data_IF_555941784752
#
_entry.id   IF_555941784752
#
_cell.length_a   1.000
_cell.length_b   1.000
_cell.length_c   1.000
_cell.angle_alpha   90.00
_cell.angle_beta   90.00
_cell.angle_gamma   90.00
#
_symmetry.space_group_name_H-M   'P 1'
#
loop_
_entity.id
_entity.type
_entity.pdbx_description
1 polymer ?
#
# COMPACT_ATOMS: atom_id res chain seq x y z
N UNK A 1 4.01 -11.40 18.21
CA UNK A 1 2.50 -12.54 17.49
C UNK A 1 1.52 -11.60 17.62
N UNK A 2 1.39 -10.67 16.83
CA UNK A 2 -0.06 -10.34 16.56
C UNK A 2 -1.18 -10.79 15.59
N UNK A 3 -2.43 -11.87 16.52
CA UNK A 3 -3.31 -12.16 15.61
C UNK A 3 -3.92 -10.98 14.78
N UNK A 4 -4.02 -11.10 13.62
CA UNK A 4 -4.79 -9.89 12.62
C UNK A 4 -6.45 -10.12 13.07
N UNK A 5 -6.81 -8.89 13.33
CA UNK A 5 -8.57 -8.57 14.04
C UNK A 5 -9.10 -9.39 12.89
N UNK A 6 -9.40 -10.74 13.38
CA UNK A 6 -10.33 -11.41 12.97
C UNK A 6 -11.68 -10.75 12.90
N UNK A 7 -12.69 -10.15 11.36
CA UNK A 7 -13.52 -9.37 11.41
C UNK A 7 -14.94 -10.41 11.37
N UNK A 8 -15.72 -10.16 12.37
CA UNK A 8 -16.61 -11.03 12.10
C UNK A 8 -17.46 -11.15 9.82
N UNK A 9 -18.07 -12.06 9.94
CA UNK A 9 -18.01 -12.30 8.59
C UNK A 9 -19.09 -11.65 7.48
N UNK A 10 -20.09 -11.29 8.34
CA UNK A 10 -21.31 -10.22 8.33
C UNK A 10 -20.32 -8.71 8.17
N UNK A 11 -19.91 -8.08 9.13
CA UNK A 11 -18.66 -6.96 8.91
C UNK A 11 -17.74 -7.16 7.86
N UNK A 12 -17.16 -8.06 7.59
CA UNK A 12 -16.17 -8.25 6.22
C UNK A 12 -17.32 -7.90 4.94
N UNK A 13 -18.11 -8.29 5.15
CA UNK A 13 -19.42 -8.54 3.74
C UNK A 13 -19.46 -7.07 3.73
N UNK A 14 -20.01 -6.34 5.05
CA UNK A 14 -20.55 -5.26 4.46
C UNK A 14 -19.31 -4.03 4.35
N UNK A 15 -17.98 -4.49 4.42
CA UNK A 15 -16.74 -3.46 4.66
C UNK A 15 -16.75 -3.93 2.62
N UNK A 16 -16.36 -5.28 2.45
CA UNK A 16 -16.28 -5.48 1.25
C UNK A 16 -17.00 -4.31 0.45
N UNK A 17 -18.44 -4.47 0.27
CA UNK A 17 -19.11 -3.88 -0.55
C UNK A 17 -18.99 -2.10 -0.55
N UNK A 18 -18.77 -1.71 0.60
CA UNK A 18 -18.21 -0.07 1.13
C UNK A 18 -16.73 0.31 0.43
N UNK A 19 -16.01 -0.38 0.15
CA UNK A 19 -14.91 -0.19 -0.07
C UNK A 19 -14.78 -0.78 -1.64
N UNK A 20 -15.70 -1.91 -2.57
CA UNK A 20 -16.21 -1.61 -3.91
C UNK A 20 -16.38 -0.26 -4.33
N UNK A 21 -17.54 0.19 -3.54
CA UNK A 21 -18.30 1.50 -3.97
C UNK A 21 -17.23 2.40 -4.28
N UNK A 22 -16.96 2.98 -3.01
CA UNK A 22 -15.25 3.83 -3.00
C UNK A 22 -14.37 3.52 -4.27
N UNK A 23 -14.64 1.91 -4.75
CA UNK A 23 -13.40 2.18 -5.88
C UNK A 23 -14.27 2.33 -7.22
N UNK A 24 -15.51 1.87 -7.27
CA UNK A 24 -15.98 1.86 -8.61
C UNK A 24 -16.52 3.60 -8.47
N UNK A 25 -16.83 4.34 -7.97
CA UNK A 25 -16.85 6.24 -7.75
C UNK A 25 -15.53 6.84 -8.56
N UNK A 26 -14.27 5.96 -7.74
CA UNK A 26 -12.81 6.54 -8.01
C UNK A 26 -12.52 6.07 -9.63
N UNK A 27 -12.90 4.73 -10.03
CA UNK A 27 -12.59 4.44 -11.55
C UNK A 27 -13.41 5.25 -12.46
N UNK A 28 -14.89 5.32 -11.90
CA UNK A 28 -15.75 6.37 -13.44
C UNK A 28 -15.12 7.69 -13.18
N UNK A 29 -14.10 7.90 -12.90
CA UNK A 29 -13.18 9.64 -12.86
C UNK A 29 -12.51 9.10 -14.68
N UNK A 30 -11.93 10.07 -14.80
CA UNK A 30 -10.87 9.78 -15.82
C UNK A 30 -9.65 9.50 -15.51
N UNK A 31 -9.15 8.36 -16.46
CA UNK A 31 -7.86 7.55 -16.64
C UNK A 31 -6.79 8.83 -15.94
N UNK A 32 -6.08 8.20 -14.79
CA UNK A 32 -4.90 9.10 -14.10
C UNK A 32 -3.82 8.11 -14.33
N UNK A 33 -2.80 9.07 -14.90
CA UNK A 33 -1.36 8.43 -14.89
C UNK A 33 -0.88 8.10 -13.53
N UNK A 34 -0.18 6.83 -13.66
CA UNK A 34 0.89 6.45 -12.40
C UNK A 34 2.80 7.12 -13.23
N UNK A 35 2.79 8.08 -12.32
CA UNK A 35 4.11 8.17 -12.97
C UNK A 35 5.67 8.05 -12.25
N UNK A 36 5.96 6.95 -13.17
CA UNK A 36 7.38 6.62 -12.38
C UNK A 36 8.29 7.71 -11.60
N UNK A 37 8.89 7.32 -10.63
CA UNK A 37 9.74 8.32 -9.82
C UNK A 37 11.34 7.81 -9.83
N UNK A 38 11.29 6.65 -9.12
CA UNK A 38 12.84 5.86 -9.33
C UNK A 38 12.47 4.76 -8.87
N UNK A 39 13.84 3.95 -8.40
CA UNK A 39 13.85 2.27 -7.81
C UNK A 39 14.40 2.59 -6.68
N UNK A 40 13.63 2.35 -5.64
CA UNK A 40 14.50 2.32 -4.03
C UNK A 40 15.02 0.94 -3.71
N UNK A 41 15.55 0.56 -2.67
CA UNK A 41 15.26 -0.83 -1.38
C UNK A 41 14.67 0.26 -0.71
N UNK A 42 13.22 -1.26 -0.49
CA UNK A 42 12.57 -0.85 0.62
C UNK A 42 12.71 -0.41 2.09
N UNK A 43 12.36 0.45 2.71
CA UNK A 43 13.20 0.63 3.93
C UNK A 43 11.39 0.42 5.36
N UNK A 44 11.91 0.13 6.47
CA UNK A 44 12.99 -0.18 6.69
C UNK A 44 13.80 -1.72 6.30
N UNK A 45 12.76 -2.54 5.51
CA UNK A 45 13.06 -3.81 4.83
C UNK A 45 13.58 -4.01 3.80
N UNK A 46 15.17 -3.77 3.72
CA UNK A 46 16.29 -3.76 2.74
C UNK A 46 16.29 -4.88 1.53
N UNK A 47 15.51 -6.05 2.11
CA UNK A 47 15.02 -7.08 1.05
C UNK A 47 14.47 -7.21 -0.24
N UNK A 48 13.54 -6.23 -0.21
CA UNK A 48 13.14 -5.74 -1.00
C UNK A 48 13.07 -4.41 -2.30
N UNK A 49 12.94 -4.81 -3.45
CA UNK A 49 12.91 -3.91 -4.47
C UNK A 49 11.83 -3.34 -5.06
N UNK A 50 11.94 -1.82 -5.07
CA UNK A 50 10.37 -1.13 -4.90
C UNK A 50 10.79 0.06 -6.24
N UNK A 51 9.35 0.00 -7.02
CA UNK A 51 9.66 1.47 -7.82
C UNK A 51 8.61 2.29 -7.23
N UNK A 52 9.01 3.56 -7.23
CA UNK A 52 8.20 4.62 -6.04
C UNK A 52 7.46 5.31 -7.61
N UNK A 53 6.49 5.80 -7.15
CA UNK A 53 5.27 6.49 -8.03
C UNK A 53 5.00 7.83 -7.10
N UNK A 54 5.02 8.73 -8.03
CA UNK A 54 4.34 9.64 -7.58
C UNK A 54 2.53 9.48 -7.70
N UNK A 55 2.02 10.03 -6.82
CA UNK A 55 0.93 9.60 -6.71
C UNK A 55 -0.18 10.71 -6.99
N UNK A 56 -0.84 10.09 -7.59
CA UNK A 56 -2.06 11.02 -8.44
C UNK A 56 -2.82 11.62 -7.05
N UNK A 57 -3.82 12.77 -7.40
CA UNK A 57 -4.51 13.09 -6.41
C UNK A 57 -5.80 12.06 -6.05
N UNK A 58 -6.45 11.73 -7.64
CA UNK A 58 -7.65 10.73 -6.98
C UNK A 58 -7.31 9.16 -6.50
N UNK A 59 -5.93 9.11 -6.79
CA UNK A 59 -5.57 7.81 -5.62
C UNK A 59 -4.98 8.20 -4.48
N UNK A 60 -4.54 9.07 -3.91
CA UNK A 60 -4.59 9.89 -2.44
C UNK A 60 -6.06 9.98 -1.96
N UNK A 61 -6.84 10.83 -2.63
CA UNK A 61 -8.39 10.37 -2.15
C UNK A 61 -9.38 9.32 -2.14
N UNK A 62 -8.84 7.92 -2.73
CA UNK A 62 -9.32 6.93 -2.85
C UNK A 62 -8.92 6.22 -1.33
N UNK A 63 -7.37 6.41 -1.31
CA UNK A 63 -6.98 5.85 -0.32
C UNK A 63 -7.34 6.21 0.92
N UNK A 64 -7.40 7.93 1.42
CA UNK A 64 -7.81 8.38 2.53
C UNK A 64 -9.28 8.10 2.82
N UNK A 65 -9.78 7.97 1.85
CA UNK A 65 -11.31 7.09 2.39
C UNK A 65 -11.50 5.97 2.05
N UNK A 66 -10.95 5.10 1.99
CA UNK A 66 -10.81 3.51 2.00
C UNK A 66 -10.10 3.19 3.96
N UNK A 67 -9.03 4.14 4.15
CA UNK A 67 -8.28 3.89 5.59
C UNK A 67 -9.78 4.56 6.48
N UNK A 68 -10.15 6.29 6.03
CA UNK A 68 -11.08 6.14 7.30
C UNK A 68 -12.43 5.26 8.04
N UNK A 69 -12.77 4.53 6.68
CA UNK A 69 -13.82 3.04 6.18
C UNK A 69 -13.48 1.82 7.10
N UNK A 70 -11.71 1.39 6.84
CA UNK A 70 -11.31 0.53 7.35
C UNK A 70 -10.81 0.89 8.74
N UNK A 71 -11.07 2.15 9.86
CA UNK A 71 -10.83 2.80 10.68
C UNK A 71 -12.14 2.89 11.69
N UNK A 72 -13.17 2.97 10.86
CA UNK A 72 -14.39 3.17 11.48
C UNK A 72 -14.23 1.32 12.29
N UNK A 73 -14.12 0.40 10.96
CA UNK A 73 -14.64 -1.06 11.60
C UNK A 73 -12.97 -1.69 12.52
N UNK A 74 -11.90 -0.64 12.69
CA UNK A 74 -11.12 -1.22 13.80
C UNK A 74 -10.43 -1.79 13.13
N UNK A 75 -9.77 -2.04 12.35
CA UNK A 75 -8.84 -2.71 11.07
C UNK A 75 -7.97 -1.91 10.34
N UNK A 76 -8.07 -0.80 10.32
CA UNK A 76 -7.02 0.55 9.46
C UNK A 76 -5.62 -0.08 10.17
N UNK A 77 -4.69 0.15 9.28
CA UNK A 77 -2.80 0.39 9.58
C UNK A 77 -2.71 1.77 10.09
N UNK A 78 -1.80 2.24 10.14
CA UNK A 78 -1.32 3.36 10.57
C UNK A 78 -1.30 4.06 9.61
N UNK A 79 -1.78 5.52 9.38
CA UNK A 79 -1.93 6.20 8.36
C UNK A 79 -0.61 6.69 7.57
N UNK A 80 0.24 6.88 8.78
CA UNK A 80 1.50 7.87 8.65
C UNK A 80 2.45 6.90 7.77
N UNK A 81 2.72 5.50 7.83
CA UNK A 81 3.27 4.92 7.35
C UNK A 81 2.88 4.43 5.94
N UNK A 82 2.32 4.85 5.25
CA UNK A 82 1.76 4.59 3.91
C UNK A 82 3.00 5.50 2.80
N UNK A 83 3.55 4.41 2.24
CA UNK A 83 4.63 4.56 1.54
C UNK A 83 4.05 4.01 -0.16
N UNK A 84 3.63 5.10 -1.14
CA UNK A 84 3.23 4.38 -2.25
C UNK A 84 4.25 3.74 -2.88
N UNK A 85 4.05 2.27 -3.25
CA UNK A 85 5.54 1.70 -4.29
C UNK A 85 4.79 0.35 -5.21
N UNK A 86 5.92 -0.26 -6.18
CA UNK A 86 5.19 -1.12 -6.86
C UNK A 86 6.55 -2.22 -6.42
N UNK A 87 6.31 -3.50 -5.76
CA UNK A 87 7.35 -4.04 -5.46
C UNK A 87 7.75 -4.86 -6.70
N UNK A 88 9.09 -5.25 -6.94
CA UNK A 88 9.44 -5.04 -8.19
C UNK A 88 10.20 -6.81 -8.00
N UNK A 89 10.64 -6.94 -6.74
CA UNK A 89 11.42 -7.92 -6.41
C UNK A 89 12.03 -8.39 -4.82
N UNK A 90 12.43 -9.52 -4.46
CA UNK A 90 12.76 -9.71 -3.20
C UNK A 90 13.85 -10.38 -3.31
N UNK A 91 15.38 -9.64 -2.57
CA UNK A 91 16.64 -10.22 -2.95
C UNK A 91 16.85 -11.37 -1.70
N UNK A 92 17.08 -13.11 -2.15
CA UNK A 92 17.64 -13.52 -1.61
C UNK A 92 18.89 -14.51 -1.59
N UNK A 93 19.03 -15.00 -0.51
CA UNK A 93 20.60 -15.29 -0.30
C UNK A 93 21.34 -14.65 -0.14
N UNK A 94 21.31 -13.28 0.46
CA UNK A 94 22.21 -12.50 0.18
C UNK A 94 22.35 -12.20 2.45
N UNK A 95 23.64 -11.88 2.64
CA UNK A 95 23.43 -11.91 4.35
C UNK A 95 23.54 -10.29 4.61
N UNK A 96 22.89 -10.11 5.60
CA UNK A 96 22.81 -8.65 6.44
C UNK A 96 24.25 -7.41 5.67
N UNK A 97 24.85 -7.97 5.62
CA UNK A 97 26.09 -7.44 5.55
C UNK A 97 26.43 -7.01 3.93
N UNK A 98 26.01 -7.92 3.13
CA UNK A 98 25.93 -7.65 1.33
C UNK A 98 24.38 -6.72 1.14
N UNK A 99 23.65 -6.88 2.33
CA UNK A 99 22.08 -6.14 1.92
C UNK A 99 22.60 -5.08 2.22
N UNK A 100 23.10 -4.28 3.12
CA UNK A 100 23.93 -2.90 3.91
C UNK A 100 24.79 -2.43 2.61
N UNK A 101 25.04 -2.91 1.99
CA UNK A 101 26.01 -2.87 0.72
C UNK A 101 25.31 -2.18 -0.52
N UNK A 102 23.78 -2.66 -0.88
CA UNK A 102 23.38 -2.24 -1.65
C UNK A 102 22.90 -1.04 -1.74
N UNK A 103 22.55 -0.23 -2.86
CA UNK A 103 22.59 1.63 -2.98
C UNK A 103 21.75 1.58 -4.57
N UNK A 104 20.46 1.58 -4.59
CA UNK A 104 20.31 2.27 -5.93
C UNK A 104 20.77 3.97 -6.39
N UNK A 105 20.76 4.05 -7.57
CA UNK A 105 21.23 4.93 -8.44
C UNK A 105 20.07 6.43 -8.40
#
# INVERSE_FOLDING_TARGET
>A
NGRLPELPEDMLSTLQADLQKLVATAAAGAATDVTFARIELYQPDTNFLVARVKVPEPLMVLRKASWRLLKGAGVAFPDALWMPHIRLGRFRGLSRGQLGQLSCA
#
